data_IF_910988693246
#
_entry.id   IF_910988693246
#
_cell.length_a   1.000
_cell.length_b   1.000
_cell.length_c   1.000
_cell.angle_alpha   90.00
_cell.angle_beta   90.00
_cell.angle_gamma   90.00
#
_symmetry.space_group_name_H-M   'P 1'
#
loop_
_entity.id
_entity.type
_entity.pdbx_description
1 polymer ?
#
# COMPACT_ATOMS: atom_id res chain seq x y z
N UNK A 1 10.57 26.12 -32.86
CA UNK A 1 10.23 25.85 -31.32
C UNK A 1 8.91 26.51 -31.46
N UNK A 2 7.83 25.56 -30.92
CA UNK A 2 6.43 26.50 -31.05
C UNK A 2 6.16 26.59 -29.72
N UNK A 3 4.92 27.59 -29.99
CA UNK A 3 4.81 28.49 -28.36
C UNK A 3 4.10 27.47 -27.25
N UNK A 4 3.28 26.14 -27.74
CA UNK A 4 3.09 25.04 -27.07
C UNK A 4 3.44 24.53 -26.17
N UNK A 5 5.01 24.65 -26.33
CA UNK A 5 5.89 24.26 -24.89
C UNK A 5 6.24 25.11 -23.87
N UNK A 6 6.48 26.15 -23.95
CA UNK A 6 6.66 27.28 -23.15
C UNK A 6 5.46 27.36 -22.39
N UNK A 7 3.93 27.38 -22.58
CA UNK A 7 2.95 27.22 -21.89
C UNK A 7 2.84 26.40 -20.84
N UNK A 8 3.42 24.72 -20.59
CA UNK A 8 3.69 23.72 -20.14
C UNK A 8 4.50 23.95 -18.78
N UNK A 9 5.37 25.27 -18.97
CA UNK A 9 6.63 25.27 -17.86
C UNK A 9 5.98 26.09 -16.66
N UNK A 10 5.41 27.07 -17.10
CA UNK A 10 4.84 27.90 -16.19
C UNK A 10 3.60 27.90 -14.87
N UNK A 11 2.66 26.98 -15.39
CA UNK A 11 1.95 26.18 -14.82
C UNK A 11 2.19 24.88 -14.84
N UNK A 12 1.88 23.87 -13.68
CA UNK A 12 2.46 22.81 -13.46
C UNK A 12 1.21 21.57 -14.20
N UNK A 13 1.03 21.85 -15.70
CA UNK A 13 0.14 21.39 -16.00
C UNK A 13 -0.28 20.42 -16.21
N UNK A 14 -1.56 19.21 -15.56
CA UNK A 14 -1.59 18.10 -15.68
C UNK A 14 -1.77 17.57 -17.30
N UNK A 15 -0.66 16.54 -17.46
CA UNK A 15 -0.95 15.76 -18.76
C UNK A 15 -2.34 14.89 -18.68
N UNK A 16 -2.83 15.24 -18.91
CA UNK A 16 -4.41 15.01 -19.01
C UNK A 16 -4.81 13.70 -20.15
N UNK A 17 -4.48 12.66 -20.07
CA UNK A 17 -4.33 11.38 -20.80
C UNK A 17 -5.81 11.20 -21.93
N UNK A 18 -5.56 11.01 -23.18
CA UNK A 18 -7.13 10.81 -23.53
C UNK A 18 -7.61 9.86 -22.82
N UNK A 19 -9.30 10.32 -23.02
CA UNK A 19 -9.79 9.35 -22.06
C UNK A 19 -9.81 7.69 -22.71
N UNK A 20 -9.70 7.38 -24.01
CA UNK A 20 -9.51 6.16 -24.11
C UNK A 20 -7.89 5.18 -23.66
N UNK A 21 -7.12 6.44 -23.43
CA UNK A 21 -5.71 5.39 -22.69
C UNK A 21 -6.21 5.31 -21.61
N UNK A 22 -6.95 6.51 -20.93
CA UNK A 22 -7.11 6.20 -19.29
C UNK A 22 -7.63 4.97 -19.17
N UNK A 23 -8.79 4.18 -19.43
CA UNK A 23 -9.92 3.56 -19.49
C UNK A 23 -9.05 2.40 -20.21
N UNK A 24 -8.08 2.09 -20.87
CA UNK A 24 -7.35 0.96 -21.26
C UNK A 24 -6.15 0.98 -20.00
N UNK A 25 -5.03 2.25 -19.73
CA UNK A 25 -4.66 2.07 -18.15
C UNK A 25 -5.70 1.75 -17.41
N UNK A 26 -6.70 2.10 -16.57
CA UNK A 26 -7.29 1.70 -15.75
C UNK A 26 -7.52 -0.40 -15.75
N UNK A 27 -8.08 -0.36 -16.70
CA UNK A 27 -8.38 -1.64 -16.89
C UNK A 27 -7.27 -2.78 -16.77
N UNK A 28 -6.15 -2.03 -17.61
CA UNK A 28 -4.90 -3.34 -16.79
C UNK A 28 -4.41 -2.92 -15.49
N UNK A 29 -4.73 -1.82 -14.82
CA UNK A 29 -3.84 -1.65 -13.74
C UNK A 29 -4.88 -2.29 -12.72
N UNK A 30 -6.74 -2.84 -13.00
CA UNK A 30 -7.47 -3.66 -12.20
C UNK A 30 -7.05 -5.13 -12.43
N UNK A 31 -6.72 -5.89 -13.72
CA UNK A 31 -6.89 -7.01 -13.97
C UNK A 31 -5.33 -7.59 -13.37
N UNK A 32 -4.10 -6.48 -13.85
CA UNK A 32 -3.04 -6.71 -12.66
C UNK A 32 -2.97 -7.04 -11.26
N UNK A 33 -3.74 -6.01 -10.48
CA UNK A 33 -3.64 -5.65 -9.42
C UNK A 33 -4.59 -6.88 -9.03
N UNK A 34 -5.83 -6.91 -9.21
CA UNK A 34 -6.46 -8.59 -9.11
C UNK A 34 -5.69 -9.82 -9.27
N UNK A 35 -5.12 -9.91 -10.33
CA UNK A 35 -4.52 -11.16 -10.49
C UNK A 35 -3.48 -11.64 -9.15
N UNK A 36 -2.91 -10.39 -8.82
CA UNK A 36 -1.55 -10.33 -8.57
C UNK A 36 -1.86 -10.11 -6.34
N UNK A 37 -2.93 -9.17 -6.41
CA UNK A 37 -4.06 -10.10 -5.20
C UNK A 37 -4.45 -11.11 -4.74
N UNK A 38 -5.00 -11.69 -5.98
CA UNK A 38 -5.58 -13.00 -6.04
C UNK A 38 -4.60 -14.10 -5.35
N UNK A 39 -3.73 -14.47 -6.14
CA UNK A 39 -2.12 -14.76 -5.85
C UNK A 39 -1.78 -15.26 -4.49
N UNK A 40 -2.16 -14.02 -3.83
CA UNK A 40 -1.83 -13.86 -2.21
C UNK A 40 -2.88 -13.82 -1.72
N UNK A 41 -4.30 -14.16 -1.68
CA UNK A 41 -5.34 -14.16 -1.37
C UNK A 41 -5.36 -15.02 0.04
N UNK A 42 -4.89 -16.29 -0.39
CA UNK A 42 -4.82 -17.37 0.74
C UNK A 42 -4.52 -17.40 1.41
N UNK A 43 -3.32 -16.28 1.69
CA UNK A 43 -2.50 -15.55 2.96
C UNK A 43 -3.09 -15.22 3.63
N UNK A 44 -3.38 -15.52 5.27
CA UNK A 44 -4.34 -14.58 5.95
C UNK A 44 -3.53 -14.11 7.15
N UNK A 45 -3.20 -12.58 7.61
CA UNK A 45 -2.89 -12.15 8.38
C UNK A 45 -2.91 -12.83 9.81
N UNK A 46 -1.98 -12.68 10.51
CA UNK A 46 -2.18 -13.16 11.94
C UNK A 46 -3.18 -13.25 12.62
N UNK A 47 -4.19 -12.12 12.36
CA UNK A 47 -5.50 -11.31 13.00
C UNK A 47 -6.38 -12.50 12.68
N UNK A 48 -6.30 -13.32 11.80
CA UNK A 48 -7.29 -14.71 11.04
C UNK A 48 -8.18 -13.63 10.01
N UNK A 49 -8.11 -12.32 9.98
CA UNK A 49 -8.84 -11.31 8.68
C UNK A 49 -7.60 -10.22 8.35
N UNK A 50 -7.94 -10.29 6.68
CA UNK A 50 -7.01 -9.64 6.29
C UNK A 50 -6.07 -10.68 5.42
N UNK A 51 -5.12 -10.35 4.10
CA UNK A 51 -4.68 -10.96 3.60
C UNK A 51 -3.42 -9.79 3.41
N UNK A 52 -2.11 -11.00 2.92
CA UNK A 52 -0.99 -11.01 2.84
C UNK A 52 -1.12 -10.06 1.04
N UNK A 53 -0.84 -8.82 0.61
CA UNK A 53 -1.02 -8.27 -0.36
C UNK A 53 0.27 -7.59 -1.22
N UNK A 54 1.46 -7.82 -1.51
CA UNK A 54 2.33 -7.13 -2.03
C UNK A 54 2.06 -6.42 -3.16
N UNK A 55 0.98 -7.57 -3.96
CA UNK A 55 0.85 -6.62 -5.13
C UNK A 55 0.29 -4.88 -5.58
N UNK A 56 0.48 -4.71 -4.58
CA UNK A 56 -0.10 -3.06 -4.19
C UNK A 56 1.38 -2.21 -4.98
N UNK A 57 2.37 -2.72 -5.25
CA UNK A 57 3.16 -2.37 -6.52
C UNK A 57 2.86 -2.23 -8.03
N UNK A 58 1.79 -3.05 -7.99
CA UNK A 58 1.08 -2.46 -8.83
C UNK A 58 0.47 -0.99 -9.43
N UNK A 59 -0.50 -0.97 -8.45
CA UNK A 59 -1.22 0.43 -8.61
C UNK A 59 0.14 1.78 -8.30
N UNK A 60 0.68 1.56 -7.30
CA UNK A 60 1.80 2.19 -7.22
C UNK A 60 2.68 2.77 -8.35
N UNK A 61 2.99 1.58 -9.01
CA UNK A 61 3.73 2.17 -10.36
C UNK A 61 2.81 2.79 -11.15
N UNK A 62 1.62 2.04 -11.69
CA UNK A 62 0.40 2.92 -12.19
C UNK A 62 0.27 4.01 -11.76
N UNK A 63 0.35 4.24 -10.39
CA UNK A 63 0.14 5.80 -10.28
C UNK A 63 0.91 6.82 -10.17
N UNK A 64 2.62 6.33 -10.33
CA UNK A 64 3.46 6.76 -10.91
C UNK A 64 3.46 7.15 -12.26
N UNK A 65 3.69 6.38 -13.10
CA UNK A 65 3.67 6.26 -14.74
C UNK A 65 2.71 7.18 -14.67
N UNK A 66 0.82 6.82 -14.70
CA UNK A 66 0.00 7.27 -15.24
C UNK A 66 -1.04 8.29 -14.80
N UNK A 67 -0.46 8.29 -13.78
CA UNK A 67 -1.09 9.57 -12.48
C UNK A 67 -2.70 9.02 -11.73
N UNK A 68 -3.04 9.97 -11.03
CA UNK A 68 -3.53 9.48 -10.00
C UNK A 68 -5.08 8.38 -9.97
N UNK A 69 -5.67 9.01 -10.59
CA UNK A 69 -7.20 8.59 -11.30
C UNK A 69 -6.83 7.25 -12.24
N UNK A 70 -6.01 6.56 -12.99
CA UNK A 70 -6.06 5.52 -13.39
C UNK A 70 -5.80 4.14 -12.20
N UNK A 71 -4.54 4.28 -11.68
CA UNK A 71 -4.03 4.08 -10.81
C UNK A 71 -5.68 3.67 -9.12
N UNK A 72 -6.33 4.82 -9.01
CA UNK A 72 -6.87 5.03 -7.94
C UNK A 72 -8.45 3.82 -7.98
N UNK A 73 -8.55 4.03 -9.43
CA UNK A 73 -10.56 3.11 -9.67
C UNK A 73 -9.48 1.85 -9.81
N UNK A 74 -7.90 1.63 -10.86
CA UNK A 74 -7.49 0.31 -10.99
C UNK A 74 -7.45 -0.26 -9.81
N UNK A 75 -6.92 0.63 -8.78
CA UNK A 75 -6.58 -0.48 -7.61
C UNK A 75 -8.33 -0.88 -6.51
N UNK A 76 -9.30 0.29 -6.68
CA UNK A 76 -10.77 -0.21 -6.36
C UNK A 76 -11.24 -1.36 -7.04
N UNK A 77 -11.22 -1.17 -8.42
CA UNK A 77 -11.88 -2.26 -8.81
C UNK A 77 -11.06 -3.63 -8.81
N UNK A 78 -9.55 -3.84 -8.86
CA UNK A 78 -8.80 -4.84 -8.77
C UNK A 78 -9.10 -5.54 -7.36
N UNK A 79 -8.78 -4.39 -6.52
CA UNK A 79 -9.42 -5.19 -5.16
C UNK A 79 -10.24 -5.83 -4.87
N UNK A 80 -11.84 -5.54 -5.79
CA UNK A 80 -12.96 -5.78 -5.32
C UNK A 80 -12.93 -7.07 -6.33
N UNK A 81 -12.58 -7.17 -7.27
CA UNK A 81 -12.54 -8.63 -8.45
C UNK A 81 -11.82 -9.39 -7.53
N UNK A 82 -10.49 -9.45 -6.98
CA UNK A 82 -9.78 -10.22 -6.05
C UNK A 82 -10.52 -10.44 -5.02
N UNK A 83 -10.65 -10.03 -3.91
CA UNK A 83 -11.68 -10.51 -3.18
C UNK A 83 -13.18 -10.83 -3.26
N UNK A 84 -13.97 -10.60 -4.29
CA UNK A 84 -15.04 -11.61 -4.90
C UNK A 84 -14.85 -12.39 -5.44
N UNK A 85 -13.61 -12.65 -6.40
CA UNK A 85 -13.52 -13.96 -6.87
C UNK A 85 -13.12 -15.06 -5.61
N UNK A 86 -11.71 -14.61 -4.72
CA UNK A 86 -11.81 -15.69 -3.27
C UNK A 86 -13.20 -16.15 -2.83
N UNK A 87 -14.27 -15.09 -2.47
CA UNK A 87 -15.06 -15.35 -1.99
C UNK A 87 -16.38 -16.34 -2.46
N UNK A 88 -16.42 -16.55 -4.20
CA UNK A 88 -17.15 -17.12 -5.25
C UNK A 88 -18.17 -16.51 -4.98
N UNK A 89 -18.50 -14.46 -4.82
CA UNK A 89 -19.43 -13.85 -4.64
C UNK A 89 -19.13 -12.64 -4.47
N UNK A 90 -19.94 -11.40 -4.97
CA UNK A 90 -19.60 -10.20 -4.57
C UNK A 90 -19.50 -9.73 -3.39
N UNK A 91 -18.34 -9.67 -2.91
CA UNK A 91 -17.66 -9.63 -1.45
C UNK A 91 -17.89 -8.10 -0.92
N UNK A 92 -19.45 -7.74 -0.18
CA UNK A 92 -19.11 -6.83 0.56
C UNK A 92 -18.23 -6.13 1.56
N UNK A 93 -17.66 -6.89 1.44
CA UNK A 93 -16.61 -6.18 2.81
C UNK A 93 -15.61 -5.48 2.29
N UNK A 94 -15.34 -5.99 0.81
CA UNK A 94 -14.73 -5.33 0.12
C UNK A 94 -15.29 -4.14 -0.42
N UNK A 95 -16.15 -4.18 -0.77
CA UNK A 95 -17.13 -3.02 -1.45
C UNK A 95 -17.21 -1.93 -0.47
N UNK A 96 -17.71 -1.96 0.90
CA UNK A 96 -17.27 -1.10 1.71
C UNK A 96 -16.55 -0.38 2.23
N UNK A 97 -14.70 -1.17 2.00
CA UNK A 97 -13.65 -1.09 3.04
C UNK A 97 -12.79 -1.25 2.26
N UNK A 98 -12.58 -2.33 1.38
CA UNK A 98 -10.67 -2.32 0.45
C UNK A 98 -11.29 -1.45 -0.56
N UNK A 99 -12.46 -1.07 -1.13
CA UNK A 99 -12.34 -0.37 -2.15
C UNK A 99 -12.01 1.23 -2.34
N UNK A 100 -12.94 1.79 -0.76
CA UNK A 100 -12.51 3.14 -0.83
C UNK A 100 -10.97 3.39 -0.08
N UNK A 101 -10.62 2.28 0.19
CA UNK A 101 -8.97 3.09 1.63
C UNK A 101 -8.25 2.42 0.18
N UNK A 102 -8.18 1.97 -0.79
CA UNK A 102 -7.45 1.62 -2.37
C UNK A 102 -7.60 3.17 -3.20
N UNK A 103 -8.88 3.34 -3.08
CA UNK A 103 -9.27 3.98 -3.72
C UNK A 103 -8.29 5.76 -3.62
N UNK A 104 -9.10 5.74 -2.09
CA UNK A 104 -8.14 7.01 -1.85
C UNK A 104 -7.03 7.14 -1.40
N UNK A 105 -6.06 6.00 -1.40
CA UNK A 105 -4.60 6.01 -0.80
C UNK A 105 -3.94 5.75 -2.20
N UNK A 106 -4.78 5.26 -3.38
CA UNK A 106 -3.59 5.16 -4.50
C UNK A 106 -3.52 6.43 -5.62
N UNK A 107 -5.27 7.44 -5.05
CA UNK A 107 -5.80 8.74 -5.73
C UNK A 107 -4.65 9.63 -5.12
N UNK A 108 -4.08 9.78 -3.69
CA UNK A 108 -3.31 10.16 -3.37
C UNK A 108 -1.64 9.96 -3.12
N UNK A 109 -1.52 8.74 -3.69
CA UNK A 109 -0.09 8.53 -3.50
C UNK A 109 0.18 8.67 -4.78
N UNK A 110 -0.67 8.86 -6.33
CA UNK A 110 -0.42 9.31 -7.85
C UNK A 110 -0.13 10.75 -7.55
N UNK A 111 -1.29 11.33 -6.47
CA UNK A 111 -1.38 12.96 -6.36
C UNK A 111 0.31 14.08 -5.96
N UNK A 112 0.74 12.96 -4.98
CA UNK A 112 1.79 13.10 -4.21
C UNK A 112 2.99 13.12 -5.40
N UNK A 113 3.08 12.07 -6.07
CA UNK A 113 4.47 11.93 -7.00
C UNK A 113 3.88 12.39 -8.36
N UNK A 114 2.77 13.20 -8.70
CA UNK A 114 2.71 14.54 -9.52
C UNK A 114 4.19 14.42 -10.21
N UNK A 115 5.11 15.35 -9.33
CA UNK A 115 6.22 15.91 -10.00
C UNK A 115 7.31 15.02 -9.65
N UNK A 116 7.39 13.89 -10.08
CA UNK A 116 8.25 13.04 -9.41
C UNK A 116 9.65 13.40 -8.90
N UNK A 117 9.79 12.91 -7.59
CA UNK A 117 11.05 12.91 -7.28
C UNK A 117 10.95 11.34 -6.04
N UNK A 118 12.27 10.84 -6.06
CA UNK A 118 12.35 9.48 -5.03
C UNK A 118 12.36 9.64 -3.45
N UNK A 119 12.03 10.80 -3.26
CA UNK A 119 11.93 11.68 -1.65
C UNK A 119 10.28 11.59 -1.96
N UNK A 120 9.70 12.03 -2.76
CA UNK A 120 8.36 12.31 -2.91
C UNK A 120 7.52 11.22 -2.67
N UNK A 121 8.35 10.18 -3.64
CA UNK A 121 7.52 8.54 -3.57
C UNK A 121 7.94 7.72 -2.37
N UNK A 122 9.25 8.01 -1.89
CA UNK A 122 9.03 7.49 -0.58
C UNK A 122 8.13 8.21 0.39
N UNK A 123 8.02 9.72 0.55
CA UNK A 123 6.36 10.13 1.11
C UNK A 123 5.30 9.43 1.05
N UNK A 124 5.56 9.41 -0.11
CA UNK A 124 3.56 8.92 -0.73
C UNK A 124 3.63 7.69 -0.10
N UNK A 125 4.53 6.70 -0.04
CA UNK A 125 4.17 5.24 -0.28
C UNK A 125 3.99 5.24 1.68
N UNK A 126 4.68 5.99 2.09
CA UNK A 126 5.13 5.75 3.76
C UNK A 126 2.97 6.66 4.13
N UNK A 127 2.79 7.84 3.87
CA UNK A 127 2.01 8.71 3.98
C UNK A 127 0.63 7.56 3.69
N UNK A 128 0.49 7.02 2.44
CA UNK A 128 -0.77 6.67 1.81
C UNK A 128 -0.67 5.14 1.87
N UNK A 129 -0.17 4.55 2.67
CA UNK A 129 0.24 3.06 2.54
C UNK A 129 -0.82 2.83 3.88
N UNK A 130 -0.48 3.89 5.02
CA UNK A 130 -1.13 4.53 6.32
C UNK A 130 -2.18 4.66 5.99
N UNK A 131 -2.90 5.78 5.26
CA UNK A 131 -3.81 6.20 5.00
C UNK A 131 -4.84 5.35 4.22
N UNK A 132 -4.63 4.43 3.19
CA UNK A 132 -5.33 3.66 2.85
C UNK A 132 -5.33 2.15 3.42
N UNK A 133 -5.01 2.07 4.26
CA UNK A 133 -4.53 0.28 4.89
C UNK A 133 -5.63 0.85 6.39
N UNK A 134 -5.46 2.08 7.30
CA UNK A 134 -6.23 2.69 7.92
C UNK A 134 -7.71 2.80 7.41
N UNK A 135 -7.79 3.46 6.36
CA UNK A 135 -9.20 3.63 5.85
C UNK A 135 -10.11 1.70 5.86
N UNK A 136 -9.43 0.69 5.04
CA UNK A 136 -9.62 -0.14 5.16
C UNK A 136 -10.05 -1.14 6.34
N UNK A 137 -9.22 -0.90 7.21
CA UNK A 137 -9.29 -2.00 8.58
C UNK A 137 -10.06 -1.06 9.28
N UNK A 138 -10.29 -0.28 9.48
CA UNK A 138 -11.48 0.53 9.99
C UNK A 138 -12.99 0.36 9.38
N UNK A 139 -12.93 0.29 7.80
CA UNK A 139 -14.25 0.42 7.52
C UNK A 139 -14.52 -1.44 7.68
N UNK A 140 -13.16 -2.17 7.11
CA UNK A 140 -13.59 -3.92 7.62
C UNK A 140 -13.97 -3.79 8.62
N UNK A 141 -13.00 -3.78 10.02
CA UNK A 141 -13.34 -3.98 11.11
C UNK A 141 -15.00 -3.64 11.60
N UNK A 142 -14.84 -2.11 11.68
CA UNK A 142 -16.83 -1.47 11.87
C UNK A 142 -17.45 -1.39 11.71
N UNK A 143 -17.79 -1.30 10.07
CA UNK A 143 -18.90 -0.78 9.47
C UNK A 143 -19.28 -2.50 8.92
N UNK A 144 -17.94 -3.08 8.39
CA UNK A 144 -18.35 -4.69 7.78
C UNK A 144 -18.61 -5.49 8.85
N UNK A 145 -17.28 -6.07 9.83
CA UNK A 145 -17.69 -7.09 10.88
C UNK A 145 -18.44 -6.94 11.56
N UNK A 146 -18.33 -5.63 12.51
CA UNK A 146 -19.10 -5.78 14.25
C UNK A 146 -20.60 -5.26 13.41
N UNK A 147 -20.73 -3.87 12.55
CA UNK A 147 -22.15 -4.05 12.53
C UNK A 147 -22.75 -4.41 11.48
N UNK A 148 -22.30 -4.94 10.12
CA UNK A 148 -22.92 -5.56 8.63
C UNK A 148 -23.30 -6.67 9.25
N UNK A 149 -21.99 -8.44 9.67
CA UNK A 149 -22.17 -9.00 9.53
C UNK A 149 -22.61 -9.27 11.32
N UNK A 150 -22.17 -8.83 11.76
CA UNK A 150 -22.17 -8.80 13.48
C UNK A 150 -21.61 -9.69 14.10
N UNK A 151 -20.14 -9.90 13.38
CA UNK A 151 -19.54 -11.11 13.70
C UNK A 151 -18.64 -10.69 14.87
N UNK A 152 -18.07 -9.38 15.36
CA UNK A 152 -17.40 -8.70 16.00
C UNK A 152 -18.18 -7.93 17.15
N UNK A 153 -18.89 -8.54 18.46
CA UNK A 153 -19.57 -7.96 19.04
C UNK A 153 -18.79 -7.39 20.33
N UNK A 154 -17.66 -7.03 19.75
CA UNK A 154 -16.89 -6.56 21.02
C UNK A 154 -16.70 -4.57 21.28
N UNK A 155 -16.17 -4.22 22.22
CA UNK A 155 -16.48 -2.70 22.67
C UNK A 155 -15.34 -1.93 21.74
N UNK A 156 -16.21 -0.14 21.71
CA UNK A 156 -15.47 0.11 20.73
C UNK A 156 -13.64 0.41 20.45
N UNK A 157 -13.08 0.45 21.58
CA UNK A 157 -11.94 0.17 22.25
C UNK A 157 -11.21 -1.02 21.25
N UNK A 158 -11.43 -2.05 21.75
CA UNK A 158 -11.55 -3.54 20.96
C UNK A 158 -11.16 -3.64 19.57
N UNK A 159 -12.26 -2.90 19.20
CA UNK A 159 -12.45 -2.79 17.57
C UNK A 159 -11.36 -2.00 16.98
N UNK A 160 -11.18 -0.93 17.64
CA UNK A 160 -9.77 -0.11 18.00
C UNK A 160 -8.83 -0.56 17.18
N UNK A 161 -8.79 -1.37 18.67
CA UNK A 161 -6.69 -2.25 18.74
C UNK A 161 -7.01 -3.20 17.20
N UNK A 162 -7.94 -4.01 16.85
CA UNK A 162 -7.88 -4.58 15.71
C UNK A 162 -7.85 -3.87 14.76
N UNK A 163 -8.65 -2.66 14.64
CA UNK A 163 -8.23 -2.18 13.31
C UNK A 163 -6.99 -1.42 12.61
N UNK A 164 -6.42 -1.00 14.18
CA UNK A 164 -4.81 -0.74 14.13
C UNK A 164 -3.56 -1.51 13.79
N UNK A 165 -3.83 -3.47 14.42
CA UNK A 165 -2.94 -4.54 14.04
C UNK A 165 -3.65 -4.66 12.74
N UNK A 166 -4.70 -4.60 11.81
CA UNK A 166 -4.55 -5.11 10.56
C UNK A 166 -4.29 -3.62 9.55
N UNK A 167 -4.13 -1.96 10.20
CA UNK A 167 -3.15 -0.90 9.34
C UNK A 167 -1.92 -1.61 9.32
N UNK A 168 -1.50 -2.16 10.73
CA UNK A 168 0.20 -2.10 10.98
C UNK A 168 0.64 -3.32 10.18
N UNK A 169 -0.22 -4.63 9.99
CA UNK A 169 0.19 -5.38 9.62
C UNK A 169 0.40 -5.46 7.80
N UNK A 170 -0.56 -4.33 7.21
CA UNK A 170 -0.73 -4.35 6.49
C UNK A 170 0.63 -3.02 5.44
N UNK A 171 0.42 -2.04 6.57
CA UNK A 171 1.67 -1.55 6.26
C UNK A 171 3.36 -1.92 5.94
N UNK A 172 3.44 -3.19 7.44
CA UNK A 172 4.86 -3.46 7.27
C UNK A 172 5.03 -4.77 6.04
N UNK A 173 4.14 -5.12 5.43
CA UNK A 173 3.97 -6.61 4.67
C UNK A 173 3.70 -5.67 3.15
N UNK A 174 3.43 -4.72 3.21
CA UNK A 174 3.26 -3.43 1.88
C UNK A 174 4.34 -2.97 1.48
N UNK A 175 5.04 -1.81 2.58
CA UNK A 175 5.94 -1.39 2.30
C UNK A 175 7.12 -1.49 1.52
N UNK A 176 8.36 -2.64 2.05
CA UNK A 176 9.27 -3.40 1.42
C UNK A 176 8.72 -3.94 0.26
N UNK A 177 7.85 -4.12 -0.25
CA UNK A 177 7.97 -4.14 -1.77
C UNK A 177 7.62 -3.10 -2.51
N UNK A 178 6.75 -2.09 -1.73
CA UNK A 178 6.45 -1.05 -2.73
C UNK A 178 8.46 -0.08 -3.09
N UNK A 179 8.58 0.04 -1.82
CA UNK A 179 10.33 0.08 -2.07
C UNK A 179 11.37 -0.05 -2.60
N UNK A 180 11.38 -1.43 -2.97
CA UNK A 180 11.92 -2.55 -3.40
C UNK A 180 11.87 -2.72 -5.05
N UNK A 181 10.51 -2.88 -4.88
CA UNK A 181 9.64 -3.95 -6.07
C UNK A 181 9.31 -2.32 -7.39
N UNK A 182 8.69 -1.82 -6.50
CA UNK A 182 8.28 -0.62 -7.81
C UNK A 182 9.55 0.40 -8.64
N UNK A 183 10.59 0.55 -7.70
CA UNK A 183 12.12 1.60 -8.27
C UNK A 183 12.43 0.55 -9.33
N UNK A 184 12.34 -1.06 -9.39
CA UNK A 184 12.89 -1.33 -10.49
C UNK A 184 11.87 -1.55 -12.00
N UNK A 185 10.84 -1.71 -11.64
CA UNK A 185 9.65 -1.73 -12.30
C UNK A 185 9.67 -0.21 -12.75
N UNK A 186 9.40 0.68 -12.07
CA UNK A 186 9.96 2.19 -12.99
C UNK A 186 10.71 2.46 -13.94
N UNK A 187 12.03 1.47 -13.18
CA UNK A 187 13.41 2.14 -14.04
C UNK A 187 13.47 0.73 -15.51
N UNK A 188 13.06 -0.56 -15.66
CA UNK A 188 12.56 -1.03 -16.51
C UNK A 188 11.32 -0.82 -17.61
N UNK A 189 10.34 0.00 -17.04
CA UNK A 189 9.58 0.82 -17.98
C UNK A 189 10.58 2.06 -18.83
N UNK A 190 10.97 2.71 -18.12
CA UNK A 190 11.87 3.88 -18.72
C UNK A 190 12.93 3.51 -19.35
N UNK A 191 13.35 2.32 -19.29
CA UNK A 191 14.65 1.65 -20.40
C UNK A 191 13.45 1.26 -21.48
N UNK A 192 12.48 0.31 -21.30
CA UNK A 192 11.86 -0.86 -22.68
C UNK A 192 10.88 -0.02 -23.36
N UNK A 193 9.92 1.26 -22.80
CA UNK A 193 9.17 2.22 -23.14
C UNK A 193 9.47 3.81 -22.93
N UNK A 194 10.74 4.26 -23.14
CA UNK A 194 10.87 5.91 -22.75
C UNK A 194 9.47 6.62 -22.94
N UNK A 195 8.67 6.53 -24.33
CA UNK A 195 7.85 7.21 -24.86
C UNK A 195 6.37 7.01 -24.06
N UNK A 196 6.24 6.75 -23.19
CA UNK A 196 5.04 6.34 -22.55
C UNK A 196 5.64 7.26 -20.74
N UNK A 197 6.61 6.90 -20.67
CA UNK A 197 6.85 7.71 -18.98
C UNK A 197 7.23 9.01 -19.10
N UNK A 198 6.75 9.84 -18.09
CA UNK A 198 6.42 10.95 -18.36
C UNK A 198 8.19 11.71 -17.57
N UNK A 199 8.55 12.48 -18.36
CA UNK A 199 10.33 13.17 -18.74
C UNK A 199 10.50 13.16 -16.99
N UNK A 200 9.72 14.12 -16.11
CA UNK A 200 10.40 13.98 -14.69
C UNK A 200 10.45 12.50 -13.98
N UNK A 201 9.88 11.42 -14.29
CA UNK A 201 9.91 10.36 -14.06
C UNK A 201 10.95 9.49 -14.71
N UNK A 202 11.00 9.75 -16.14
CA UNK A 202 12.47 9.32 -16.30
C UNK A 202 13.66 9.83 -16.06
N UNK A 203 13.96 11.31 -16.57
CA UNK A 203 15.28 11.42 -15.99
C UNK A 203 15.04 11.55 -14.30
N UNK A 204 14.55 10.91 -13.13
CA UNK A 204 14.93 10.48 -11.88
C UNK A 204 15.13 8.99 -11.65
N UNK A 205 14.38 8.94 -12.81
CA UNK A 205 14.12 7.24 -12.54
C UNK A 205 15.61 6.64 -13.15
N UNK A 206 16.39 7.08 -14.24
CA UNK A 206 17.31 6.68 -14.99
C UNK A 206 18.66 7.17 -14.28
N UNK A 207 18.53 8.69 -13.58
CA UNK A 207 19.83 9.44 -13.42
C UNK A 207 20.32 9.69 -11.74
N UNK A 208 19.15 9.22 -11.20
CA UNK A 208 19.21 9.62 -9.77
C UNK A 208 19.02 8.18 -8.67
N UNK A 209 19.92 7.93 -7.93
CA UNK A 209 19.53 6.88 -7.53
C UNK A 209 18.12 6.88 -6.01
N UNK A 210 17.75 6.18 -5.34
CA UNK A 210 16.72 6.56 -4.60
C UNK A 210 18.00 7.05 -3.36
N UNK A 211 17.21 8.11 -2.30
CA UNK A 211 18.53 8.81 -1.53
C UNK A 211 18.06 7.74 -0.12
N UNK A 212 19.80 6.75 -0.47
CA UNK A 212 19.87 5.80 1.07
C UNK A 212 19.70 6.35 2.31
N UNK A 213 19.83 7.46 2.79
CA UNK A 213 19.37 8.25 3.96
C UNK A 213 17.42 8.51 4.25
N UNK A 214 16.28 8.68 3.41
CA UNK A 214 15.13 8.52 3.33
C UNK A 214 14.56 7.26 3.15
N UNK A 215 15.56 6.55 2.57
CA UNK A 215 15.12 5.21 2.20
C UNK A 215 14.91 4.58 3.87
N UNK A 216 16.48 4.30 3.97
CA UNK A 216 16.62 3.73 5.43
C UNK A 216 15.76 4.10 6.57
N UNK A 217 15.24 5.36 6.50
CA UNK A 217 14.60 6.00 7.94
C UNK A 217 13.01 5.63 7.78
N UNK A 218 12.85 5.57 6.27
CA UNK A 218 11.49 5.21 5.96
C UNK A 218 11.56 2.96 6.61
N UNK A 219 12.10 2.75 6.16
CA UNK A 219 12.58 1.02 6.79
C UNK A 219 12.71 1.47 8.35
N UNK A 220 13.46 2.25 8.58
CA UNK A 220 14.09 1.63 10.14
C UNK A 220 13.08 2.41 11.63
N UNK A 221 12.27 3.40 11.00
CA UNK A 221 11.91 4.10 11.89
C UNK A 221 10.07 3.22 12.35
N UNK A 222 9.88 3.10 10.98
CA UNK A 222 8.47 1.65 11.27
C UNK A 222 8.91 0.51 11.75
N UNK A 223 10.10 0.36 11.43
CA UNK A 223 10.97 -1.06 12.04
C UNK A 223 10.84 -0.81 13.46
N UNK A 224 11.35 0.14 14.29
CA UNK A 224 11.90 0.18 15.36
C UNK A 224 10.52 0.47 16.26
N UNK A 225 9.31 1.14 15.51
CA UNK A 225 8.33 1.42 16.53
C UNK A 225 7.12 -0.15 16.61
N UNK A 226 7.43 -0.88 15.56
CA UNK A 226 6.89 -2.53 15.20
C UNK A 226 7.90 -3.19 16.08
N UNK A 227 8.96 -3.40 16.51
CA UNK A 227 9.54 -3.79 17.65
C UNK A 227 9.02 -3.42 19.18
N UNK A 228 8.70 -2.30 19.41
CA UNK A 228 8.21 -1.44 20.41
C UNK A 228 6.98 -2.12 20.73
N UNK A 229 5.98 -2.51 19.56
CA UNK A 229 4.87 -2.72 19.86
C UNK A 229 4.74 -4.30 20.05
N UNK A 230 6.23 -5.16 19.35
CA UNK A 230 5.84 -6.10 20.01
C UNK A 230 6.45 -6.89 21.14
N UNK A 231 7.36 -5.90 21.73
CA UNK A 231 7.85 -5.69 23.03
C UNK A 231 6.42 -5.33 24.21
N UNK A 232 5.32 -4.52 23.76
CA UNK A 232 4.39 -4.23 24.48
C UNK A 232 3.48 -5.13 24.45
N UNK A 233 3.13 -6.03 23.50
CA UNK A 233 2.48 -7.36 23.07
C UNK A 233 2.92 -8.49 23.94
N UNK A 234 4.06 -8.49 23.91
CA UNK A 234 4.96 -9.76 25.13
C UNK A 234 4.69 -9.06 26.47
N UNK A 235 4.94 -8.06 26.94
CA UNK A 235 5.26 -7.85 28.60
C UNK A 235 3.96 -6.82 28.85
N UNK A 236 2.80 -7.00 28.40
CA UNK A 236 1.64 -6.45 28.58
C UNK A 236 0.56 -6.78 28.54
N UNK A 237 -0.82 -6.29 28.86
CA UNK A 237 -1.86 -7.35 28.61
C UNK A 237 -2.42 -7.05 27.34
N UNK A 238 -1.39 -5.84 26.47
CA UNK A 238 -2.06 -5.50 24.77
C UNK A 238 -2.03 -6.88 23.81
N UNK A 239 -1.15 -8.01 23.92
CA UNK A 239 -1.19 -9.14 23.35
C UNK A 239 -2.23 -9.99 23.24
N UNK A 240 -2.82 -9.92 24.96
CA UNK A 240 -3.97 -11.30 25.04
C UNK A 240 -4.82 -10.35 24.73
N UNK A 241 -5.06 -9.25 24.82
CA UNK A 241 -6.63 -8.27 24.39
C UNK A 241 -6.68 -8.60 23.30
N UNK A 242 -5.56 -8.59 22.35
CA UNK A 242 -5.56 -8.61 21.06
C UNK A 242 -5.59 -10.24 20.45
N UNK A 243 -4.83 -10.50 21.08
CA UNK A 243 -5.10 -12.14 20.92
C UNK A 243 -6.85 -12.77 20.52
N UNK A 244 -7.20 -12.36 22.28
CA UNK A 244 -8.56 -12.65 22.55
C UNK A 244 -9.76 -11.85 21.35
N UNK A 245 -9.29 -11.07 21.25
CA UNK A 245 -10.43 -9.87 20.28
C UNK A 245 -10.01 -10.47 18.75
N UNK A 246 -9.10 -11.16 18.27
CA UNK A 246 -9.04 -11.84 16.98
C UNK A 246 -9.31 -13.29 17.21
N UNK A 247 -9.86 -13.93 18.42
CA UNK A 247 -10.00 -15.32 18.90
C UNK A 247 -9.05 -16.13 18.46
N UNK A 248 -7.91 -15.66 18.72
CA UNK A 248 -6.68 -16.35 18.75
C UNK A 248 -6.51 -17.16 20.09
N UNK A 249 -5.89 -18.69 19.76
CA UNK A 249 -5.36 -19.09 20.91
C UNK A 249 -4.15 -18.84 21.55
N UNK A 250 -3.37 -18.12 21.17
CA UNK A 250 -2.18 -17.64 21.33
C UNK A 250 -1.73 -16.43 20.98
N UNK A 251 -0.96 -15.33 21.86
CA UNK A 251 -0.41 -14.24 21.52
C UNK A 251 0.64 -14.13 20.23
N UNK A 252 1.24 -15.93 20.22
CA UNK A 252 2.71 -15.82 19.73
C UNK A 252 2.49 -15.41 17.62
N UNK A 253 1.46 -15.39 17.64
CA UNK A 253 1.59 -15.02 16.02
C UNK A 253 1.28 -13.78 15.70
N UNK A 254 0.99 -12.96 17.31
CA UNK A 254 0.65 -11.48 16.95
C UNK A 254 1.83 -11.00 17.01
N UNK A 255 2.97 -11.23 18.02
CA UNK A 255 4.35 -11.18 18.59
C UNK A 255 4.83 -11.42 17.31
N UNK A 256 4.99 -12.48 16.68
CA UNK A 256 6.21 -13.34 15.77
C UNK A 256 5.55 -12.12 14.45
N UNK A 257 4.29 -11.07 14.05
CA UNK A 257 4.05 -10.73 12.99
C UNK A 257 4.99 -9.54 13.34
N UNK A 258 4.81 -9.06 14.56
CA UNK A 258 5.18 -7.18 14.98
C UNK A 258 6.90 -7.25 14.75
N UNK A 259 7.65 -8.36 15.42
CA UNK A 259 8.93 -8.93 15.50
C UNK A 259 9.22 -9.09 14.20
N UNK A 260 8.95 -9.97 13.52
CA UNK A 260 9.39 -9.86 12.11
C UNK A 260 10.00 -9.27 11.10
N UNK A 261 8.19 -8.65 11.16
CA UNK A 261 8.09 -7.41 10.30
C UNK A 261 8.97 -6.58 10.85
N UNK A 262 8.99 -6.25 12.17
CA UNK A 262 10.00 -4.94 12.60
C UNK A 262 11.42 -5.39 11.92
N UNK A 263 12.03 -6.29 13.10
CA UNK A 263 13.07 -6.79 12.09
C UNK A 263 13.71 -6.79 11.31
N UNK A 264 12.91 -7.35 9.60
CA UNK A 264 12.86 -7.39 8.94
C UNK A 264 13.04 -6.13 8.15
N UNK A 265 12.39 -4.88 8.63
CA UNK A 265 12.51 -3.42 8.22
C UNK A 265 13.72 -2.62 8.47
N UNK A 266 14.15 -2.95 9.78
CA UNK A 266 15.21 -2.50 10.71
C UNK A 266 17.01 -3.07 9.84
N UNK A 267 16.46 -4.08 9.48
CA UNK A 267 17.72 -4.97 8.52
C UNK A 267 17.51 -4.30 7.21
N UNK A 268 16.63 -4.31 6.49
CA UNK A 268 16.30 -3.71 5.05
C UNK A 268 17.57 -2.20 5.09
N UNK A 269 16.53 -1.51 6.26
CA UNK A 269 16.78 0.02 6.35
C UNK A 269 18.59 0.10 6.67
N UNK A 270 19.12 -0.87 7.57
CA UNK A 270 20.78 -0.47 8.06
C UNK A 270 21.38 -0.97 7.12
N UNK A 271 21.05 -2.31 6.26
CA UNK A 271 21.84 -2.70 4.76
C UNK A 271 21.70 -1.71 3.86
N UNK A 272 20.98 -0.65 3.81
CA UNK A 272 20.80 -0.06 2.50
C UNK A 272 21.78 1.67 2.87
N UNK A 273 21.51 1.48 4.14
CA UNK A 273 22.59 2.77 5.11
C UNK A 273 24.09 2.31 4.66
N UNK A 274 24.29 1.38 4.70
CA UNK A 274 25.82 0.91 4.62
C UNK A 274 26.89 0.44 3.58
N UNK A 275 25.46 0.08 2.41
CA UNK A 275 25.82 0.21 0.74
C UNK A 275 26.75 1.30 0.75
N UNK A 276 27.94 1.10 0.27
CA UNK A 276 28.51 1.92 -0.78
C UNK A 276 28.03 3.01 -1.57
#
# INVERSE_FOLDING_TARGET
>A
MSRKHQVNAETGGERRLRRSVEAIVTAMCAALYAAGSYATAYIPSPLGFGQFRPAVVIPAFFATIFGPMPAAVGAAIGTLLADSLKHGMLYMGSLVAAVPGNFIGFYLFGYIVRRFSWTRFILASLVTLTIGNAITAFSYVIIFKAIYVQALPFSPGTLTLISLGLTLYWFITMLPFVLLVTPLLIRAAAHAMPSIVPEDVYLSGLKSELPKKSFSLAMTIPGILMVIIGLATTFTPLGTITANAAKLTSTILIELMYYLGGITLITIGLITATRK
#
